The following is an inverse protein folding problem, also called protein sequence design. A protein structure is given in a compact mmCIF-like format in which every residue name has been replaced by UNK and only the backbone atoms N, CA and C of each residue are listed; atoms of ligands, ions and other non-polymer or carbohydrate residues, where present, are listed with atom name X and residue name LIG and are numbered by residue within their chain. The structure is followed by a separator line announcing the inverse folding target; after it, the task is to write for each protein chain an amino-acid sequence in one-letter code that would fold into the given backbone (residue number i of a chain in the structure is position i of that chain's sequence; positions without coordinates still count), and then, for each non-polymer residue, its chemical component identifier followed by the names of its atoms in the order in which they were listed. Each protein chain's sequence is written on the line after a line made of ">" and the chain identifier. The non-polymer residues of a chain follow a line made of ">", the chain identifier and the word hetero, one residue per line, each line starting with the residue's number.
data_IF_961808361778
#
_entry.id   IF_961808361778
#
_cell.length_a   1.000
_cell.length_b   1.000
_cell.length_c   1.000
_cell.angle_alpha   90.00
_cell.angle_beta   90.00
_cell.angle_gamma   90.00
#
_symmetry.space_group_name_H-M   'P 1'
#
loop_
_entity.id
_entity.type
_entity.pdbx_description
1 polymer ?
#
# COMPACT_ATOMS: atom_id res chain seq x y z
N UNK A 1 -19.36 -3.60 6.53
CA UNK A 1 -17.58 -2.78 6.94
C UNK A 1 -17.79 -2.13 6.22
N UNK A 2 -17.62 -0.36 6.51
CA UNK A 2 -17.44 0.55 5.72
C UNK A 2 -15.89 0.41 4.51
N UNK A 3 -16.00 0.80 3.73
CA UNK A 3 -15.04 1.00 2.81
C UNK A 3 -14.11 1.71 3.32
N UNK A 4 -12.52 1.68 3.54
CA UNK A 4 -11.50 2.72 3.76
C UNK A 4 -11.36 3.69 2.42
N UNK A 5 -11.59 4.69 3.16
CA UNK A 5 -11.30 6.17 1.90
C UNK A 5 -9.96 6.73 2.41
N UNK A 6 -8.71 6.52 1.17
CA UNK A 6 -7.68 7.38 1.40
C UNK A 6 -8.32 8.59 0.90
N UNK A 7 -7.89 9.82 1.84
CA UNK A 7 -8.03 11.11 2.06
C UNK A 7 -6.45 11.59 1.66
N UNK A 8 -5.76 12.40 0.71
CA UNK A 8 -4.72 12.85 1.06
C UNK A 8 -4.97 13.94 -0.56
N UNK A 9 -3.72 14.98 0.28
CA UNK A 9 -3.04 15.90 -1.33
C UNK A 9 -2.19 15.55 -2.22
N UNK A 10 -2.15 14.28 -2.07
CA UNK A 10 -0.96 13.81 -2.76
C UNK A 10 -1.07 12.79 -3.18
N UNK A 11 -0.81 12.41 -4.74
CA UNK A 11 -0.48 11.55 -5.20
C UNK A 11 0.69 10.56 -5.30
N UNK A 12 0.63 9.39 -5.46
CA UNK A 12 1.70 8.63 -5.51
C UNK A 12 2.79 8.98 -6.21
N UNK A 13 4.02 8.89 -6.48
CA UNK A 13 4.89 9.55 -6.93
C UNK A 13 6.33 8.46 -7.22
N UNK A 14 7.28 8.87 -8.36
CA UNK A 14 8.49 8.00 -7.96
C UNK A 14 8.42 6.63 -8.14
N UNK A 15 9.02 5.28 -7.37
CA UNK A 15 8.38 4.36 -7.32
C UNK A 15 7.07 3.94 -6.62
N UNK A 16 6.48 4.96 -5.87
CA UNK A 16 5.49 4.33 -5.17
C UNK A 16 4.48 3.75 -5.83
N UNK A 17 3.65 3.76 -7.04
CA UNK A 17 2.86 3.03 -7.90
C UNK A 17 3.05 1.84 -7.70
N UNK A 18 4.55 1.45 -8.31
CA UNK A 18 4.91 -0.04 -9.02
C UNK A 18 5.00 -0.65 -7.44
N UNK A 19 5.78 -0.04 -6.21
CA UNK A 19 5.69 -0.67 -5.02
C UNK A 19 4.16 -1.13 -4.38
N UNK A 20 3.03 -0.03 -4.79
CA UNK A 20 2.10 -0.23 -4.45
C UNK A 20 1.25 -1.67 -5.27
N UNK A 21 1.24 -1.37 -6.76
CA UNK A 21 0.88 -2.54 -6.95
C UNK A 21 1.38 -3.72 -7.57
N UNK A 22 2.83 -4.13 -6.94
CA UNK A 22 3.30 -5.20 -6.55
C UNK A 22 2.58 -6.03 -5.25
N UNK A 23 2.71 -4.81 -4.09
CA UNK A 23 2.27 -5.07 -2.99
C UNK A 23 0.60 -5.75 -3.09
N UNK A 24 0.26 -5.08 -3.78
CA UNK A 24 -1.69 -5.80 -3.81
C UNK A 24 -1.58 -6.50 -4.85
N UNK A 25 -0.93 -7.21 -5.65
CA UNK A 25 -1.04 -7.71 -6.58
C UNK A 25 -0.76 -9.14 -5.59
N UNK A 26 0.67 -9.35 -4.86
CA UNK A 26 1.07 -10.21 -3.96
C UNK A 26 -0.24 -10.54 -3.12
N UNK A 27 -0.94 -9.58 -2.38
CA UNK A 27 -1.82 -10.02 -1.11
C UNK A 27 -2.97 -10.79 -2.41
N UNK A 28 -3.33 -10.09 -3.31
CA UNK A 28 -4.23 -10.49 -4.24
C UNK A 28 -4.03 -12.04 -4.93
N UNK A 29 -2.74 -12.79 -4.77
CA UNK A 29 -2.06 -14.02 -5.26
C UNK A 29 -1.99 -14.38 -4.01
N UNK A 30 -2.52 -14.56 -2.31
CA UNK A 30 -2.74 -15.54 -1.48
C UNK A 30 -1.11 -15.48 -1.13
N UNK A 31 0.02 -14.42 -1.39
CA UNK A 31 1.32 -14.57 -0.59
C UNK A 31 1.31 -13.76 0.51
N UNK A 32 1.99 -15.43 2.03
CA UNK A 32 2.21 -15.34 3.04
C UNK A 32 3.04 -13.53 3.28
N UNK A 33 3.93 -13.77 2.66
CA UNK A 33 5.40 -12.70 2.99
C UNK A 33 5.49 -11.87 1.98
N UNK A 34 5.43 -10.67 2.47
CA UNK A 34 6.00 -9.39 1.05
C UNK A 34 6.81 -8.48 2.11
N UNK A 35 7.93 -7.71 1.77
CA UNK A 35 8.75 -6.63 1.78
C UNK A 35 8.68 -5.47 1.19
N UNK A 36 8.40 -4.78 1.96
CA UNK A 36 8.12 -3.28 1.59
C UNK A 36 9.75 -2.73 1.93
N UNK A 37 10.61 -2.81 0.50
CA UNK A 37 12.03 -2.14 0.66
C UNK A 37 12.20 -0.67 0.72
N UNK A 38 12.17 0.55 1.52
CA UNK A 38 12.47 1.47 1.34
C UNK A 38 13.42 2.41 2.28
N UNK A 39 14.12 3.04 1.12
CA UNK A 39 14.59 4.42 2.25
C UNK A 39 14.10 5.01 3.03
N UNK A 40 14.83 5.83 4.00
CA UNK A 40 14.22 6.53 4.83
C UNK A 40 14.01 8.33 3.81
N UNK A 41 12.15 8.63 4.02
CA UNK A 41 11.90 9.38 3.29
C UNK A 41 11.05 9.43 2.19
N UNK A 42 10.95 7.91 2.06
CA UNK A 42 10.36 7.75 0.69
C UNK A 42 8.81 7.49 0.41
N UNK A 43 8.31 7.93 2.19
CA UNK A 43 6.78 7.62 2.04
C UNK A 43 5.75 6.19 2.09
N UNK A 44 6.99 5.61 3.00
CA UNK A 44 6.70 4.16 2.85
C UNK A 44 5.19 3.88 3.69
N UNK A 45 4.83 4.86 4.75
CA UNK A 45 3.25 5.05 5.29
C UNK A 45 2.43 5.16 4.39
N UNK A 46 2.36 6.01 3.09
CA UNK A 46 1.31 6.64 2.43
C UNK A 46 1.03 5.64 1.15
N UNK A 47 2.64 4.82 1.04
CA UNK A 47 2.58 3.58 -0.03
C UNK A 47 1.56 2.76 0.77
N UNK A 48 1.94 2.46 2.12
CA UNK A 48 1.40 0.76 2.98
C UNK A 48 -0.41 1.56 2.94
N UNK A 49 -0.83 2.66 3.11
CA UNK A 49 -1.99 3.55 3.56
C UNK A 49 -2.42 3.19 1.84
N UNK A 50 -1.92 3.76 0.83
CA UNK A 50 -2.71 3.15 -0.70
C UNK A 50 -2.83 1.47 -0.99
N UNK A 51 -1.79 0.87 -0.10
CA UNK A 51 -2.21 -0.40 -0.23
C UNK A 51 -3.36 -1.16 0.18
N UNK A 52 -3.33 -0.91 1.69
CA UNK A 52 -4.67 -1.16 2.73
C UNK A 52 -6.11 -0.34 1.54
N UNK A 53 -6.29 0.83 1.07
CA UNK A 53 -7.33 1.10 0.50
C UNK A 53 -7.83 0.83 -0.41
N UNK A 54 -6.28 -0.56 -1.02
CA UNK A 54 -6.65 -1.11 -2.79
C UNK A 54 -7.50 -2.57 -2.21
N UNK A 55 -6.81 -2.95 -0.81
CA UNK A 55 -7.07 -4.44 -0.99
C UNK A 55 -8.49 -4.27 0.16
N UNK A 56 -8.95 -3.01 0.45
CA UNK A 56 -10.32 -3.27 1.33
C UNK A 56 -10.27 -4.27 2.77
N UNK A 57 -9.00 -4.68 3.62
CA UNK A 57 -8.80 -5.17 4.18
C UNK A 57 -8.52 -5.01 5.85
N UNK A 58 -9.38 -5.31 6.97
CA UNK A 58 -9.01 -4.94 8.21
C UNK A 58 -7.37 -5.77 8.52
N UNK A 59 -6.75 -3.96 8.96
CA UNK A 59 -4.70 -4.16 9.09
C UNK A 59 -4.68 -3.94 10.16
N UNK A 60 -3.27 -4.70 10.65
CA UNK A 60 -2.80 -4.67 11.86
C UNK A 60 -1.54 -4.04 11.62
N UNK A 61 -1.48 -2.83 12.16
CA UNK A 61 0.45 -2.30 11.55
C UNK A 61 1.03 -2.39 12.98
#
# INVERSE_FOLDING_TARGET
>A
MEEFKLVSDFKPTGDQPEAIDKLVQGIKKGYRFQTLLGVTGSGKTFTMANVIARVQKPTLV
#
